data_IF_528999925593
#
_entry.id   IF_528999925593
#
_cell.length_a   1.000
_cell.length_b   1.000
_cell.length_c   1.000
_cell.angle_alpha   90.00
_cell.angle_beta   90.00
_cell.angle_gamma   90.00
#
_symmetry.space_group_name_H-M   'P 1'
#
loop_
_entity.id
_entity.type
_entity.pdbx_description
1 polymer ?
#
# COMPACT_ATOMS: atom_id res chain seq x y z
N UNK A 1 -2.10 24.54 -11.11
CA UNK A 1 -2.54 22.79 -11.06
C UNK A 1 -1.98 22.35 -9.87
N UNK A 2 -2.50 21.92 -8.56
CA UNK A 2 -1.81 21.11 -7.11
C UNK A 2 -1.90 19.83 -7.86
N UNK A 3 -0.47 19.55 -7.44
CA UNK A 3 0.18 17.69 -7.82
C UNK A 3 -0.16 16.92 -6.35
N UNK A 4 -0.86 15.91 -6.38
CA UNK A 4 -1.47 15.26 -5.68
C UNK A 4 -0.44 13.94 -5.88
N UNK A 5 -0.43 12.49 -4.77
CA UNK A 5 -0.07 11.36 -4.47
C UNK A 5 -0.34 11.25 -3.30
N UNK A 6 -1.50 10.32 -3.44
CA UNK A 6 -2.33 9.39 -2.04
C UNK A 6 -1.89 8.43 -1.52
N UNK A 7 -0.73 7.51 -2.46
CA UNK A 7 -0.55 6.17 -2.38
C UNK A 7 1.14 6.24 -1.96
N UNK A 8 1.67 5.96 -1.12
CA UNK A 8 2.86 5.97 -0.98
C UNK A 8 3.58 5.55 0.19
N UNK A 9 4.55 4.93 -0.25
CA UNK A 9 5.51 3.85 0.53
C UNK A 9 6.54 4.13 1.31
N UNK A 10 6.99 4.26 3.17
CA UNK A 10 8.22 4.52 3.60
C UNK A 10 8.75 3.16 4.16
N UNK A 11 10.25 3.43 4.80
CA UNK A 11 10.98 2.21 5.23
C UNK A 11 10.03 1.87 6.81
N UNK A 12 8.80 2.16 7.06
CA UNK A 12 8.14 1.84 8.11
C UNK A 12 7.18 0.10 7.28
N UNK A 13 7.35 0.47 6.03
CA UNK A 13 6.98 -0.97 5.60
C UNK A 13 7.67 -1.32 4.54
N UNK A 14 7.16 -1.35 3.41
CA UNK A 14 7.90 -1.62 2.07
C UNK A 14 8.78 -0.61 1.22
N UNK A 15 8.86 0.30 1.69
CA UNK A 15 9.48 1.40 0.64
C UNK A 15 11.19 1.36 1.06
N UNK A 16 11.82 2.19 -0.07
CA UNK A 16 13.26 2.23 0.19
C UNK A 16 13.70 3.26 1.04
N UNK A 17 12.69 4.30 1.01
CA UNK A 17 12.98 5.57 1.30
C UNK A 17 12.97 5.69 3.14
N UNK A 18 13.68 6.46 3.70
CA UNK A 18 12.79 6.77 5.32
C UNK A 18 12.14 8.07 5.24
N UNK A 19 11.98 8.84 5.93
CA UNK A 19 10.83 10.00 6.24
C UNK A 19 11.29 11.32 6.04
N UNK A 20 12.59 11.42 6.06
CA UNK A 20 13.58 12.84 5.68
C UNK A 20 13.71 12.73 3.69
N UNK A 21 13.98 11.55 3.66
CA UNK A 21 14.60 11.30 2.08
C UNK A 21 12.73 11.55 1.32
N UNK A 22 11.86 10.69 2.03
CA UNK A 22 10.49 11.06 0.90
C UNK A 22 10.51 12.81 0.89
N UNK A 23 10.26 13.03 1.92
CA UNK A 23 10.27 14.88 2.17
C UNK A 23 11.13 15.56 1.17
N UNK A 24 12.34 15.37 1.50
CA UNK A 24 13.07 15.88 0.18
C UNK A 24 12.39 15.75 -0.90
N UNK A 25 11.96 14.21 -1.59
CA UNK A 25 11.35 14.00 -2.66
C UNK A 25 10.06 14.65 -3.01
N UNK A 26 9.40 14.46 -2.16
CA UNK A 26 8.01 14.93 -2.38
C UNK A 26 8.05 16.99 -2.48
N UNK A 27 9.13 17.48 -1.80
CA UNK A 27 9.31 18.68 -1.36
C UNK A 27 10.10 19.15 -3.42
N UNK A 28 10.94 18.43 -3.76
CA UNK A 28 11.24 18.36 -4.85
C UNK A 28 10.61 18.19 -6.15
N UNK A 29 9.54 17.17 -6.23
CA UNK A 29 8.71 16.83 -7.32
C UNK A 29 7.51 18.20 -7.27
N UNK A 30 7.93 19.04 -6.59
CA UNK A 30 6.47 20.20 -5.60
C UNK A 30 5.37 19.44 -6.18
N UNK A 31 5.13 18.33 -5.07
CA UNK A 31 3.61 18.00 -4.80
C UNK A 31 3.38 18.79 -3.42
N UNK A 32 1.73 18.99 -3.63
CA UNK A 32 1.00 19.84 -2.85
C UNK A 32 -0.26 18.54 -1.57
N UNK A 33 -0.12 18.04 -1.60
CA UNK A 33 -1.14 16.81 -1.21
C UNK A 33 -0.78 15.92 -1.46
N UNK A 34 -0.33 14.61 -0.17
CA UNK A 34 0.23 13.51 0.06
C UNK A 34 0.15 12.86 1.11
N UNK A 35 -0.51 11.89 0.84
CA UNK A 35 -0.94 10.76 1.70
C UNK A 35 0.51 9.57 2.33
N UNK A 36 0.98 9.25 3.30
CA UNK A 36 1.74 8.28 3.31
C UNK A 36 0.59 7.14 3.76
N UNK A 37 1.24 5.91 3.63
CA UNK A 37 -0.15 4.53 3.55
C UNK A 37 0.88 3.62 3.65
N UNK A 38 1.78 3.29 4.20
CA UNK A 38 2.40 2.46 4.46
C UNK A 38 1.56 0.55 5.24
N UNK A 39 2.07 0.19 4.31
CA UNK A 39 1.28 -1.54 4.44
C UNK A 39 1.42 -2.04 6.08
N UNK A 40 0.00 -1.78 6.30
CA UNK A 40 -0.15 -2.41 8.08
C UNK A 40 0.35 -2.09 8.92
N UNK A 41 0.63 -1.10 8.42
CA UNK A 41 1.57 0.14 9.83
C UNK A 41 1.01 1.39 9.96
N UNK A 42 0.62 2.06 11.09
CA UNK A 42 -0.10 3.69 10.98
C UNK A 42 2.03 4.63 11.42
N UNK A 43 2.54 3.97 11.90
CA UNK A 43 3.68 4.90 12.81
C UNK A 43 4.48 5.67 11.86
N UNK A 44 4.63 5.35 10.88
CA UNK A 44 5.63 6.57 9.86
C UNK A 44 4.16 7.83 10.04
N UNK A 45 3.14 7.81 10.10
CA UNK A 45 1.96 9.12 10.11
C UNK A 45 2.22 10.08 10.96
N UNK A 46 2.80 9.62 12.61
CA UNK A 46 3.14 10.79 13.92
C UNK A 46 3.75 11.28 13.60
N UNK A 47 5.54 10.69 12.81
CA UNK A 47 6.64 11.52 12.53
C UNK A 47 6.41 11.92 11.20
N UNK A 48 6.24 11.45 10.33
CA UNK A 48 5.72 12.82 9.07
C UNK A 48 5.43 13.65 9.00
N UNK A 49 4.17 14.11 10.19
CA UNK A 49 3.39 14.89 10.34
C UNK A 49 4.37 16.24 11.02
N UNK A 50 5.77 15.77 11.61
CA UNK A 50 6.44 16.72 12.04
C UNK A 50 7.46 17.16 10.80
N UNK A 51 7.68 16.40 9.89
CA UNK A 51 8.38 16.58 9.20
C UNK A 51 8.30 16.90 7.85
N UNK A 52 7.52 17.16 7.15
CA UNK A 52 6.71 17.73 6.47
C UNK A 52 6.30 19.31 6.31
N UNK A 53 6.58 19.91 5.12
CA UNK A 53 6.49 21.68 5.33
C UNK A 53 4.95 22.17 4.73
N UNK A 54 4.90 22.75 5.54
CA UNK A 54 3.67 23.44 6.14
C UNK A 54 2.29 24.22 5.28
N UNK A 55 3.12 24.04 3.59
CA UNK A 55 2.39 24.35 2.62
C UNK A 55 2.33 23.26 1.81
N UNK A 56 2.57 21.96 2.47
CA UNK A 56 1.83 21.24 1.89
C UNK A 56 1.17 20.15 3.03
N UNK A 57 -0.34 19.69 2.32
CA UNK A 57 -1.56 18.90 2.68
C UNK A 57 -0.98 18.12 2.88
N UNK A 58 -0.87 16.97 4.24
CA UNK A 58 -0.64 15.70 4.79
C UNK A 58 -1.58 14.55 5.44
N UNK A 59 -2.19 14.03 4.47
CA UNK A 59 -2.84 13.07 4.82
C UNK A 59 -2.77 11.72 5.35
N UNK A 60 -3.03 11.34 7.12
CA UNK A 60 -2.83 10.50 7.38
C UNK A 60 -3.35 9.29 7.09
N UNK A 61 -2.43 8.37 6.61
CA UNK A 61 -3.44 6.79 5.84
C UNK A 61 -2.71 5.76 6.32
N UNK A 62 -2.85 4.68 5.57
CA UNK A 62 -2.50 3.47 5.81
C UNK A 62 -3.05 2.44 4.40
N UNK A 63 -2.41 1.15 4.10
CA UNK A 63 -2.88 0.24 3.52
C UNK A 63 -2.69 -0.94 3.98
N UNK A 64 -3.77 -1.63 4.24
CA UNK A 64 -4.24 -3.07 4.56
C UNK A 64 -4.45 -3.89 3.68
N UNK A 65 -3.87 -4.55 3.96
CA UNK A 65 -3.65 -6.15 3.14
C UNK A 65 -4.87 -7.26 3.57
N UNK A 66 -5.86 -7.06 2.89
CA UNK A 66 -7.10 -7.68 2.66
C UNK A 66 -7.28 -8.83 1.85
N UNK A 67 -8.79 -9.37 3.03
CA UNK A 67 -9.26 -10.45 1.89
C UNK A 67 -10.92 -10.14 2.41
N UNK A 68 -11.63 -9.71 1.23
CA UNK A 68 -12.92 -9.54 0.86
C UNK A 68 -14.07 -10.84 0.83
N UNK A 69 -14.53 -11.67 1.36
CA UNK A 69 -15.15 -12.93 0.76
C UNK A 69 -13.68 -13.47 0.62
N UNK A 70 -13.39 -13.86 -1.02
CA UNK A 70 -12.74 -15.05 -2.18
C UNK A 70 -11.97 -13.44 -2.42
N UNK A 71 -11.85 -11.77 -2.44
CA UNK A 71 -11.63 -10.89 -3.00
C UNK A 71 -10.21 -10.79 -2.44
N UNK A 72 -8.67 -10.78 -2.82
CA UNK A 72 -7.84 -10.19 -2.21
C UNK A 72 -7.59 -9.11 -2.95
N UNK A 73 -7.22 -8.17 -2.15
CA UNK A 73 -7.71 -6.65 -1.90
C UNK A 73 -6.34 -5.71 -0.85
N UNK A 74 -6.19 -4.96 -1.32
CA UNK A 74 -5.82 -3.89 -0.43
C UNK A 74 -6.60 -2.87 -0.61
N UNK A 75 -6.61 -1.88 1.18
CA UNK A 75 -7.66 -1.22 1.64
C UNK A 75 -7.09 0.12 1.72
N UNK A 76 -6.80 1.23 1.37
CA UNK A 76 -6.58 2.48 1.79
C UNK A 76 -7.45 2.97 2.57
N UNK A 77 -6.68 3.73 4.09
CA UNK A 77 -7.28 4.39 4.69
C UNK A 77 -6.92 5.74 4.40
N UNK A 78 -8.00 6.42 3.97
CA UNK A 78 -7.38 8.09 4.24
C UNK A 78 -7.74 9.20 5.51
N UNK A 79 -7.25 9.99 6.05
CA UNK A 79 -7.58 10.62 7.12
C UNK A 79 -8.06 10.07 8.53
N UNK A 80 -7.02 9.16 8.86
CA UNK A 80 -7.32 8.40 9.91
C UNK A 80 -6.71 8.44 11.51
N UNK A 81 -6.99 8.51 12.89
CA UNK A 81 -6.53 8.49 13.66
C UNK A 81 -5.75 7.38 14.16
N UNK A 82 -3.89 7.47 13.74
CA UNK A 82 -3.23 7.01 13.99
C UNK A 82 -3.20 6.19 14.91
N UNK A 83 -3.96 6.92 15.87
CA UNK A 83 -3.87 6.48 17.51
C UNK A 83 -4.88 6.14 18.15
N UNK A 84 -6.16 5.53 17.19
CA UNK A 84 -7.07 5.26 17.55
C UNK A 84 -6.91 3.33 17.98
N UNK A 85 -7.72 2.83 18.90
CA UNK A 85 -7.75 1.55 19.61
C UNK A 85 -7.92 0.12 18.66
N UNK A 86 -8.84 0.72 18.12
CA UNK A 86 -9.27 -0.49 16.87
C UNK A 86 -8.38 -1.10 15.96
N UNK A 87 -7.96 0.11 15.14
CA UNK A 87 -7.49 0.58 14.15
C UNK A 87 -5.93 -0.75 14.68
N UNK A 88 -5.29 -0.25 15.78
CA UNK A 88 -4.03 -0.18 16.31
C UNK A 88 -4.60 -2.12 16.68
N UNK A 89 -4.85 -2.47 17.53
CA UNK A 89 -5.35 -3.91 17.58
C UNK A 89 -5.15 -4.15 16.41
N UNK A 90 -6.05 -4.18 15.50
CA UNK A 90 -6.22 -4.66 14.01
C UNK A 90 -4.59 -5.11 13.41
N UNK A 91 -3.85 -4.03 13.27
CA UNK A 91 -2.24 -3.78 13.07
C UNK A 91 -1.73 -4.69 13.91
N UNK A 92 -1.72 -4.87 15.14
CA UNK A 92 -0.85 -5.82 16.04
C UNK A 92 -1.05 -6.93 15.88
N UNK A 93 -2.05 -7.28 15.56
CA UNK A 93 -2.78 -8.79 15.05
C UNK A 93 -1.90 -8.89 13.54
N UNK A 94 -2.16 -8.40 12.96
CA UNK A 94 -1.46 -8.10 11.48
C UNK A 94 -0.27 -8.56 11.59
N UNK A 95 1.02 -7.59 12.15
CA UNK A 95 2.23 -7.96 12.78
C UNK A 95 2.15 -9.39 13.74
N UNK A 96 1.81 -9.96 14.18
CA UNK A 96 1.72 -10.89 15.20
C UNK A 96 1.56 -12.40 13.85
N UNK A 97 0.83 -12.20 12.77
CA UNK A 97 0.57 -12.77 11.83
C UNK A 97 1.74 -12.49 10.80
N UNK A 98 1.95 -11.94 10.96
CA UNK A 98 3.44 -11.74 9.29
C UNK A 98 5.29 -12.07 10.14
N UNK A 99 4.91 -12.06 11.38
CA UNK A 99 6.03 -12.68 12.23
C UNK A 99 5.97 -13.80 12.12
N UNK A 100 4.89 -14.78 12.44
CA UNK A 100 4.32 -15.69 11.94
C UNK A 100 5.03 -16.61 10.85
N UNK A 101 4.89 -15.82 9.49
CA UNK A 101 4.65 -16.16 8.49
C UNK A 101 6.57 -15.82 7.91
N UNK A 102 6.30 -14.91 8.66
CA UNK A 102 8.37 -14.56 8.27
C UNK A 102 9.14 -15.94 8.72
N UNK A 103 8.63 -16.45 9.85
CA UNK A 103 9.32 -17.80 10.87
C UNK A 103 9.13 -18.92 9.84
N UNK A 104 7.98 -19.21 9.13
CA UNK A 104 7.64 -20.27 8.47
C UNK A 104 7.97 -20.02 6.83
N UNK A 105 8.65 -18.93 6.36
CA UNK A 105 9.56 -19.02 5.03
C UNK A 105 11.21 -19.40 5.83
N UNK A 106 11.78 -18.27 6.87
CA UNK A 106 12.90 -18.49 7.35
C UNK A 106 13.32 -20.55 7.76
N UNK A 107 12.32 -20.67 8.46
CA UNK A 107 12.21 -22.54 8.14
C UNK A 107 12.35 -23.28 6.87
N UNK A 108 11.19 -22.86 6.01
CA UNK A 108 11.27 -23.08 4.71
C UNK A 108 12.55 -23.02 4.05
N UNK A 109 13.54 -22.57 4.03
CA UNK A 109 14.48 -21.72 3.17
C UNK A 109 15.55 -22.88 3.64
N UNK A 110 15.79 -22.53 4.98
CA UNK A 110 16.85 -23.39 6.07
C UNK A 110 16.29 -25.13 5.39
N UNK A 111 15.40 -25.44 5.29
CA UNK A 111 15.19 -26.88 5.22
C UNK A 111 15.17 -27.44 3.67
N UNK A 112 14.48 -26.62 2.60
CA UNK A 112 14.54 -27.15 1.08
C UNK A 112 15.95 -26.43 0.85
N UNK A 113 16.87 -25.51 1.00
CA UNK A 113 17.60 -25.07 0.45
C UNK A 113 18.78 -24.97 0.97
N UNK A 114 18.89 -25.17 2.60
CA UNK A 114 20.32 -25.24 3.22
C UNK A 114 20.67 -23.72 3.18
N UNK A 115 20.10 -22.54 3.27
CA UNK A 115 19.71 -21.43 3.87
C UNK A 115 19.93 -20.73 5.25
N UNK A 116 20.67 -20.18 5.89
CA UNK A 116 20.16 -19.94 6.71
C UNK A 116 20.83 -18.21 7.06
N UNK A 117 20.07 -17.40 7.41
CA UNK A 117 20.16 -16.69 7.95
C UNK A 117 21.17 -15.99 9.33
N UNK A 118 22.38 -15.62 8.88
CA UNK A 118 23.56 -14.63 10.22
C UNK A 118 22.41 -14.00 11.14
N UNK A 119 22.83 -13.87 12.63
CA UNK A 119 22.43 -13.43 13.98
C UNK A 119 22.04 -12.03 13.32
N UNK A 120 22.45 -11.12 12.73
CA UNK A 120 22.22 -9.90 12.32
C UNK A 120 21.46 -9.57 10.95
N UNK A 121 21.38 -10.63 10.32
CA UNK A 121 20.21 -10.69 8.98
C UNK A 121 18.49 -11.21 9.75
N UNK A 122 18.90 -11.91 10.91
CA UNK A 122 17.78 -12.30 12.05
C UNK A 122 16.54 -11.02 12.16
N UNK A 123 17.96 -10.58 13.20
CA UNK A 123 17.96 -9.49 14.35
C UNK A 123 17.22 -8.06 13.23
N UNK A 124 17.58 -7.85 11.89
CA UNK A 124 17.39 -6.95 11.15
C UNK A 124 15.79 -6.99 11.03
N UNK A 125 15.38 -8.73 10.27
CA UNK A 125 13.95 -8.83 10.00
C UNK A 125 13.44 -8.62 11.01
N UNK A 126 13.22 -9.05 12.43
CA UNK A 126 12.39 -9.30 13.58
C UNK A 126 12.31 -7.31 13.85
N UNK A 127 13.40 -6.94 13.02
CA UNK A 127 12.90 -4.92 13.20
C UNK A 127 12.38 -4.45 12.76
N UNK A 128 11.98 -5.13 11.69
CA UNK A 128 10.73 -4.10 10.99
C UNK A 128 9.45 -4.16 11.29
N UNK A 129 9.26 -3.21 11.36
CA UNK A 129 7.77 -2.83 11.58
C UNK A 129 6.42 -3.25 10.86
N UNK A 130 6.76 -3.36 9.65
CA UNK A 130 5.90 -4.70 8.78
C UNK A 130 6.94 -5.75 7.80
N UNK A 131 7.22 -6.55 8.39
CA UNK A 131 7.82 -7.71 7.73
C UNK A 131 7.08 -8.16 6.71
N UNK A 132 7.91 -7.68 5.45
CA UNK A 132 7.02 -8.64 4.16
C UNK A 132 8.27 -9.60 3.13
N UNK A 133 7.69 -10.36 2.45
CA UNK A 133 8.71 -11.32 1.64
C UNK A 133 9.78 -10.58 0.82
N UNK A 134 9.46 -9.25 0.41
CA UNK A 134 10.50 -8.57 -0.19
C UNK A 134 12.17 -8.24 0.60
N UNK A 135 11.67 -8.24 2.00
CA UNK A 135 12.96 -8.02 3.10
C UNK A 135 13.50 -9.69 2.99
N UNK A 136 12.92 -10.61 2.93
CA UNK A 136 13.75 -11.84 3.18
C UNK A 136 14.25 -11.89 1.38
N UNK A 137 13.74 -11.11 0.34
CA UNK A 137 14.11 -11.48 -1.08
C UNK A 137 15.33 -10.08 -0.86
N UNK A 138 15.84 -9.15 -0.55
CA UNK A 138 16.68 -8.40 -0.44
C UNK A 138 17.90 -8.79 0.16
N UNK A 139 17.70 -9.86 1.35
CA UNK A 139 18.89 -10.65 1.46
C UNK A 139 19.25 -11.34 1.07
N UNK A 140 18.69 -12.22 -0.02
CA UNK A 140 19.06 -13.27 -0.70
C UNK A 140 20.07 -12.69 -2.10
N UNK A 141 19.41 -11.15 -2.80
CA UNK A 141 19.94 -10.83 -3.46
C UNK A 141 21.10 -10.09 -3.28
N UNK A 142 21.20 -9.61 -1.76
CA UNK A 142 22.35 -9.22 -1.02
C UNK A 142 23.36 -9.99 -0.81
N UNK A 143 23.12 -11.96 -0.81
CA UNK A 143 24.01 -12.65 -0.67
C UNK A 143 24.31 -13.21 -2.05
N UNK A 144 23.78 -13.19 -3.50
CA UNK A 144 24.47 -13.17 -4.63
C UNK A 144 23.30 -14.29 -5.02
N UNK A 145 22.26 -14.90 -4.48
CA UNK A 145 21.58 -15.82 -4.54
C UNK A 145 20.37 -15.53 -5.87
N UNK A 146 20.09 -14.14 -6.11
CA UNK A 146 19.50 -13.89 -7.08
C UNK A 146 19.85 -12.22 -7.55
N UNK A 147 19.89 -12.11 -8.93
CA UNK A 147 20.15 -10.91 -9.75
C UNK A 147 18.86 -9.60 -8.46
N UNK A 148 17.79 -10.08 -8.50
CA UNK A 148 16.98 -9.11 -8.05
C UNK A 148 15.66 -9.88 -7.29
N UNK A 149 14.74 -8.63 -7.00
CA UNK A 149 13.79 -9.13 -6.27
C UNK A 149 12.99 -10.41 -6.61
N UNK A 150 12.32 -10.14 -7.59
CA UNK A 150 11.41 -10.95 -8.41
C UNK A 150 12.13 -12.53 -8.26
N UNK A 151 12.75 -12.07 -8.91
CA UNK A 151 13.76 -13.88 -9.23
C UNK A 151 13.81 -14.35 -7.39
N UNK A 152 14.38 -13.94 -6.81
CA UNK A 152 14.72 -14.15 -5.19
C UNK A 152 13.38 -14.65 -5.07
N UNK A 153 12.08 -13.60 -4.92
CA UNK A 153 10.64 -14.32 -4.64
C UNK A 153 10.07 -15.73 -5.21
N UNK A 154 10.98 -15.39 -6.68
CA UNK A 154 10.11 -16.54 -7.68
C UNK A 154 10.39 -17.93 -7.44
N UNK A 155 11.97 -17.90 -7.16
CA UNK A 155 13.26 -18.88 -6.87
C UNK A 155 12.79 -19.81 -5.50
N UNK A 156 12.81 -18.74 -4.45
CA UNK A 156 13.05 -19.48 -3.28
C UNK A 156 12.07 -19.06 -2.02
N UNK A 157 10.82 -18.45 -2.52
CA UNK A 157 9.92 -17.74 -1.39
C UNK A 157 8.35 -18.23 -2.00
N UNK A 158 8.25 -17.73 -2.93
CA UNK A 158 6.64 -17.99 -3.67
C UNK A 158 6.45 -19.54 -3.46
N UNK A 159 6.88 -20.55 -3.25
CA UNK A 159 6.86 -21.95 -3.27
C UNK A 159 6.34 -22.47 -1.90
N UNK A 160 6.69 -21.45 -0.81
CA UNK A 160 6.21 -21.22 0.33
C UNK A 160 5.09 -21.64 1.18
N UNK A 161 4.87 -22.30 1.14
CA UNK A 161 2.82 -22.38 1.89
C UNK A 161 3.21 -21.39 2.82
N UNK A 162 2.69 -20.63 3.25
CA UNK A 162 2.18 -19.78 4.65
C UNK A 162 0.81 -19.55 4.41
N UNK A 163 0.03 -19.69 6.13
CA UNK A 163 -0.93 -19.41 6.43
C UNK A 163 -1.64 -18.07 5.62
N UNK A 164 -3.03 -17.88 5.55
CA UNK A 164 -3.79 -16.86 5.47
C UNK A 164 -3.07 -15.80 6.66
N UNK A 165 -2.89 -14.75 5.79
CA UNK A 165 -2.19 -13.85 7.08
C UNK A 165 -2.96 -12.00 6.97
N UNK A 166 -3.59 -11.87 5.99
CA UNK A 166 -4.33 -11.20 5.30
C UNK A 166 -5.48 -10.88 6.24
N UNK A 167 -5.92 -9.10 6.64
CA UNK A 167 -6.87 -9.04 7.59
C UNK A 167 -8.60 -9.69 7.17
N UNK A 168 -9.17 -9.98 7.42
CA UNK A 168 -10.76 -9.61 6.88
C UNK A 168 -10.99 -8.39 6.90
N UNK A 169 -11.60 -8.06 5.60
CA UNK A 169 -11.71 -6.54 4.62
C UNK A 169 -12.74 -5.93 5.54
N UNK A 170 -13.84 -6.67 6.00
CA UNK A 170 -15.14 -6.19 6.49
C UNK A 170 -14.74 -5.49 8.33
N UNK A 171 -13.52 -6.50 8.46
CA UNK A 171 -13.45 -5.63 10.14
C UNK A 171 -12.11 -4.67 9.75
N UNK A 172 -11.33 -4.47 8.97
CA UNK A 172 -10.67 -3.40 7.82
C UNK A 172 -11.25 -2.29 7.66
N UNK A 173 -11.96 -2.48 7.24
CA UNK A 173 -13.69 -1.13 6.63
C UNK A 173 -13.75 -0.68 7.82
N UNK A 174 -14.55 -1.68 9.17
CA UNK A 174 -14.89 -1.38 10.36
C UNK A 174 -14.02 -0.42 11.26
N UNK A 175 -12.77 -0.64 11.03
CA UNK A 175 -11.62 -0.36 11.72
C UNK A 175 -11.07 1.16 10.93
N UNK A 176 -10.98 1.31 10.35
CA UNK A 176 -10.52 2.50 9.11
C UNK A 176 -11.76 3.65 9.45
N UNK A 177 -12.88 3.06 9.32
CA UNK A 177 -14.23 3.93 9.71
C UNK A 177 -13.92 4.51 11.79
N UNK A 178 -13.98 3.51 12.32
CA UNK A 178 -13.80 4.01 13.79
C UNK A 178 -12.76 4.78 14.01
N UNK A 179 -11.34 4.90 13.11
CA UNK A 179 -10.25 5.75 13.43
C UNK A 179 -10.76 6.88 12.89
N UNK A 180 -11.84 7.25 12.46
CA UNK A 180 -12.30 8.69 11.50
C UNK A 180 -12.48 8.66 10.27
N UNK A 181 -11.63 7.36 9.69
CA UNK A 181 -11.08 7.36 7.93
C UNK A 181 -11.79 6.74 7.45
N UNK A 182 -11.30 7.09 6.01
CA UNK A 182 -12.36 6.76 4.68
C UNK A 182 -11.55 5.84 4.28
N UNK A 183 -12.21 4.29 4.13
CA UNK A 183 -12.04 3.40 3.36
C UNK A 183 -12.21 3.49 1.97
N UNK A 184 -10.93 3.12 1.17
CA UNK A 184 -11.05 3.29 -0.40
C UNK A 184 -10.25 1.49 -0.87
N UNK A 185 -10.67 0.99 -1.90
CA UNK A 185 -10.20 0.27 -2.39
C UNK A 185 -9.52 0.70 -3.15
N UNK A 186 -8.17 0.31 -3.07
CA UNK A 186 -6.43 0.11 -3.83
C UNK A 186 -6.42 0.06 -5.17
N UNK A 187 -6.33 -0.13 -6.21
CA UNK A 187 -5.49 -0.64 -7.57
C UNK A 187 -6.63 -1.56 -7.98
N UNK A 188 -8.26 -1.47 -8.01
CA UNK A 188 -8.61 -2.40 -8.42
C UNK A 188 -8.64 -3.64 -9.65
N UNK A 189 -8.18 -2.54 -10.52
CA UNK A 189 -7.89 -3.71 -11.42
C UNK A 189 -6.75 -4.51 -11.61
N UNK A 190 -5.82 -4.08 -10.32
CA UNK A 190 -4.70 -4.91 -10.38
C UNK A 190 -3.66 -3.85 -9.85
N UNK A 191 -2.78 -4.42 -8.78
CA UNK A 191 -1.67 -3.59 -8.48
C UNK A 191 0.01 -4.65 -9.17
N UNK A 192 0.48 -3.89 -8.51
CA UNK A 192 2.09 -4.53 -8.91
C UNK A 192 1.82 -5.76 -8.51
N UNK A 193 2.55 -7.03 -9.62
CA UNK A 193 2.74 -8.51 -9.13
C UNK A 193 1.41 -8.96 -8.99
N UNK A 194 0.30 -8.41 -9.07
CA UNK A 194 -0.74 -8.96 -9.39
C UNK A 194 -1.89 -9.13 -10.56
N UNK A 195 -2.71 -9.89 -10.59
CA UNK A 195 -3.32 -10.03 -12.08
C UNK A 195 -4.03 -9.32 -12.21
N UNK A 196 -3.44 -8.38 -13.61
CA UNK A 196 -4.46 -7.80 -14.01
C UNK A 196 -6.23 -8.43 -14.35
N UNK A 197 -7.07 -7.51 -13.64
CA UNK A 197 -8.61 -8.25 -13.79
C UNK A 197 -8.91 -7.07 -15.42
N UNK A 198 -10.08 -7.87 -16.00
CA UNK A 198 -11.04 -7.50 -17.02
C UNK A 198 -12.30 -6.35 -16.23
N UNK A 199 -12.77 -5.28 -16.84
CA UNK A 199 -14.22 -4.88 -16.58
C UNK A 199 -15.37 -5.89 -16.00
N UNK A 200 -15.23 -7.01 -16.64
CA UNK A 200 -16.38 -7.95 -16.40
C UNK A 200 -15.84 -8.63 -14.86
N UNK A 201 -14.79 -8.81 -14.79
CA UNK A 201 -13.87 -9.41 -13.16
C UNK A 201 -14.36 -8.64 -12.32
N UNK A 202 -14.42 -6.87 -12.59
CA UNK A 202 -14.11 -5.75 -11.54
C UNK A 202 -15.54 -5.49 -11.08
N UNK A 203 -16.52 -5.51 -11.67
CA UNK A 203 -17.77 -5.08 -11.62
C UNK A 203 -18.72 -6.07 -10.59
N UNK A 204 -18.81 -7.04 -10.68
CA UNK A 204 -18.89 -8.16 -9.25
C UNK A 204 -18.57 -7.91 -8.06
N UNK A 205 -17.12 -7.92 -8.32
CA UNK A 205 -16.26 -7.53 -7.07
C UNK A 205 -16.36 -5.90 -6.29
N UNK A 206 -16.74 -4.98 -7.44
CA UNK A 206 -17.49 -3.61 -7.03
C UNK A 206 -18.34 -3.93 -6.47
N UNK A 207 -19.46 -4.11 -6.59
CA UNK A 207 -21.02 -4.04 -5.84
C UNK A 207 -20.44 -5.05 -4.36
N UNK A 208 -19.40 -5.93 -4.01
CA UNK A 208 -19.44 -6.74 -3.10
C UNK A 208 -18.67 -5.74 -1.96
N UNK A 209 -17.97 -5.00 -2.52
CA UNK A 209 -16.36 -3.85 -1.97
C UNK A 209 -17.45 -3.01 -1.51
N UNK A 210 -18.93 -2.19 -1.79
CA UNK A 210 -19.38 -1.33 -2.03
C UNK A 210 -20.32 -1.82 -1.27
N UNK A 211 -20.80 -3.32 -0.66
CA UNK A 211 -21.76 -3.93 0.20
C UNK A 211 -20.91 -3.82 1.27
N UNK A 212 -19.49 -3.65 1.90
CA UNK A 212 -18.99 -3.87 2.51
C UNK A 212 -18.78 -3.18 3.11
N UNK A 213 -18.44 -1.74 2.67
CA UNK A 213 -19.16 -0.15 2.68
C UNK A 213 -17.42 0.90 2.71
N UNK A 214 -17.01 0.30 1.60
CA UNK A 214 -15.71 1.12 1.08
C UNK A 214 -16.96 2.73 0.67
N UNK A 215 -15.52 3.18 0.36
CA UNK A 215 -16.26 5.13 0.47
C UNK A 215 -15.55 5.47 -0.92
N UNK A 216 -14.42 4.87 -1.45
CA UNK A 216 -13.60 5.81 -2.85
C UNK A 216 -13.17 3.88 -3.18
N UNK A 217 -12.49 4.85 -4.94
CA UNK A 217 -11.70 4.04 -5.75
C UNK A 217 -10.88 4.68 -5.78
N UNK A 218 -9.77 3.82 -6.07
CA UNK A 218 -8.46 4.64 -6.69
C UNK A 218 -8.29 4.44 -7.95
N UNK A 219 -8.78 5.05 -8.46
CA UNK A 219 -8.89 5.50 -9.94
C UNK A 219 -7.73 5.69 -10.91
N UNK A 220 -7.03 6.54 -10.26
CA UNK A 220 -5.82 7.05 -10.83
C UNK A 220 -4.41 6.41 -10.07
N UNK A 221 -4.46 5.31 -10.97
CA UNK A 221 -2.99 4.64 -10.49
C UNK A 221 -2.09 4.57 -11.64
N UNK A 222 -0.60 4.69 -11.05
CA UNK A 222 0.76 4.65 -12.17
C UNK A 222 0.93 3.54 -13.05
N UNK A 223 0.03 2.31 -13.05
CA UNK A 223 -0.22 1.54 -14.58
C UNK A 223 -1.45 1.24 -14.62
N UNK A 224 -2.46 2.32 -14.68
CA UNK A 224 -3.60 2.73 -15.64
C UNK A 224 -3.33 3.69 -16.60
N UNK A 225 -3.63 3.02 -17.74
CA UNK A 225 -3.64 3.68 -18.94
C UNK A 225 -5.16 4.60 -18.94
N UNK A 226 -5.28 5.62 -19.57
CA UNK A 226 -6.53 6.48 -20.02
C UNK A 226 -7.80 5.80 -19.79
N UNK A 227 -7.87 4.67 -20.62
CA UNK A 227 -9.17 4.20 -21.30
C UNK A 227 -9.70 3.51 -19.60
N UNK A 228 -8.65 2.60 -18.65
CA UNK A 228 -8.71 2.40 -17.58
C UNK A 228 -9.69 3.79 -16.38
N UNK A 229 -9.10 4.48 -16.48
CA UNK A 229 -8.85 5.49 -15.43
C UNK A 229 -10.45 6.46 -15.62
N UNK A 230 -10.87 5.82 -17.03
CA UNK A 230 -11.92 6.63 -17.48
C UNK A 230 -13.11 5.89 -16.83
N UNK A 231 -12.69 4.72 -17.51
CA UNK A 231 -13.89 3.43 -16.36
C UNK A 231 -14.19 3.11 -15.28
N UNK A 232 -12.53 3.29 -14.21
CA UNK A 232 -12.85 4.00 -13.09
C UNK A 232 -13.75 4.40 -12.53
N UNK A 233 -13.23 5.92 -12.58
CA UNK A 233 -13.87 6.98 -12.73
C UNK A 233 -15.53 7.15 -12.82
N UNK A 234 -16.15 6.49 -14.16
CA UNK A 234 -17.49 6.55 -14.60
C UNK A 234 -18.19 5.26 -13.49
N UNK A 235 -17.32 4.58 -13.06
CA UNK A 235 -17.67 3.16 -11.81
C UNK A 235 -17.68 4.15 -10.60
N UNK A 236 -16.91 5.07 -10.36
CA UNK A 236 -16.95 5.72 -9.31
C UNK A 236 -18.33 6.87 -9.06
N UNK A 237 -18.43 7.41 -10.40
CA UNK A 237 -19.54 8.59 -10.34
C UNK A 237 -20.77 7.78 -10.12
N UNK A 238 -21.35 7.32 -11.12
CA UNK A 238 -22.46 5.67 -10.91
C UNK A 238 -23.16 5.07 -9.47
N UNK A 239 -21.67 5.02 -8.95
CA UNK A 239 -22.08 4.40 -7.18
C UNK A 239 -21.98 5.56 -6.35
N UNK A 240 -21.81 6.92 -6.91
CA UNK A 240 -21.59 7.36 -5.69
C UNK A 240 -20.50 7.15 -4.53
N UNK A 241 -18.88 6.90 -4.73
CA UNK A 241 -17.42 6.31 -4.65
C UNK A 241 -16.73 8.18 -4.37
N UNK A 242 -15.88 8.19 -3.90
CA UNK A 242 -14.69 9.29 -3.84
C UNK A 242 -14.14 8.43 -4.80
N UNK A 243 -12.96 9.58 -5.60
CA UNK A 243 -11.90 9.17 -6.53
C UNK A 243 -10.81 9.60 -5.70
N UNK A 244 -9.63 8.50 -5.94
CA UNK A 244 -8.39 8.73 -4.75
C UNK A 244 -7.62 7.95 -6.26
N UNK A 245 -6.29 8.76 -5.89
CA UNK A 245 -4.86 7.96 -7.15
C UNK A 245 -3.97 8.76 -5.98
N UNK A 246 -3.02 7.50 -6.69
CA UNK A 246 -1.58 7.66 -6.37
C UNK A 246 -0.61 6.64 -7.21
N UNK A 247 0.47 6.87 -6.88
CA UNK A 247 1.65 6.27 -7.43
C UNK A 247 2.03 4.93 -7.10
N UNK A 248 1.56 4.48 -5.80
CA UNK A 248 2.20 3.12 -4.73
C UNK A 248 3.84 3.31 -5.35
N UNK A 249 4.27 4.71 -5.05
CA UNK A 249 5.71 4.50 -4.97
C UNK A 249 6.64 4.33 -3.49
N UNK A 250 7.67 2.79 -4.18
CA UNK A 250 8.18 2.55 -2.76
C UNK A 250 9.91 2.54 -3.07
N UNK A 251 9.89 3.79 -4.14
CA UNK A 251 11.81 3.92 -3.91
C UNK A 251 12.41 3.17 -4.86
N UNK A 252 13.37 2.55 -4.67
CA UNK A 252 14.29 1.31 -5.19
C UNK A 252 13.57 -0.01 -5.04
N UNK A 253 12.59 -0.51 -4.48
CA UNK A 253 12.10 -1.56 -4.10
C UNK A 253 11.21 -1.88 -5.39
N UNK A 254 10.10 -0.43 -5.51
CA UNK A 254 9.25 -0.71 -7.11
C UNK A 254 10.24 0.28 -8.03
N UNK A 255 11.04 -0.46 -8.96
CA UNK A 255 11.76 0.70 -9.84
C UNK A 255 10.94 1.02 -11.18
N UNK A 256 10.96 2.25 -11.87
CA UNK A 256 10.27 2.71 -13.04
C UNK A 256 8.88 3.72 -12.33
N UNK A 257 8.63 3.86 -11.09
CA UNK A 257 7.63 4.35 -10.44
C UNK A 257 8.04 5.24 -9.51
N UNK A 258 8.09 6.82 -10.82
CA UNK A 258 8.31 8.08 -9.75
C UNK A 258 7.03 8.56 -9.24
N UNK A 259 7.46 9.38 -8.08
CA UNK A 259 6.36 9.85 -7.30
C UNK A 259 5.26 10.81 -7.92
N UNK A 260 4.43 10.59 -7.81
CA UNK A 260 3.46 11.56 -8.06
C UNK A 260 3.26 11.28 -9.53
N UNK A 261 3.23 9.84 -10.43
CA UNK A 261 3.08 9.29 -11.42
C UNK A 261 1.13 8.60 -11.16
N UNK A 262 0.12 9.48 -11.66
CA UNK A 262 -0.81 8.40 -11.37
C UNK A 262 -1.54 7.76 -12.29
N UNK A 263 -0.71 7.35 -13.74
CA UNK A 263 -0.86 6.73 -14.91
C UNK A 263 0.03 6.28 -15.67
N UNK A 264 -0.01 5.41 -16.53
CA UNK A 264 0.87 5.03 -17.38
C UNK A 264 1.73 6.47 -18.59
N UNK A 265 0.94 6.95 -18.82
CA UNK A 265 1.41 7.84 -19.81
C UNK A 265 2.36 9.20 -19.09
N UNK A 266 2.28 9.33 -17.71
CA UNK A 266 3.09 10.20 -17.07
C UNK A 266 2.14 11.71 -17.29
N UNK A 267 1.47 11.50 -17.27
CA UNK A 267 0.97 13.21 -17.28
C UNK A 267 0.40 13.76 -15.97
N UNK A 268 0.64 14.52 -15.60
CA UNK A 268 -0.04 15.24 -14.51
C UNK A 268 -1.58 15.30 -14.40
N UNK A 269 -1.75 14.82 -13.48
CA UNK A 269 -3.25 14.70 -12.56
C UNK A 269 -3.06 15.99 -11.90
N UNK A 270 -4.34 16.83 -11.69
CA UNK A 270 -4.71 17.72 -11.31
C UNK A 270 -5.50 17.21 -9.74
N UNK A 271 -4.93 17.68 -8.68
CA UNK A 271 -6.00 17.16 -7.43
C UNK A 271 -7.09 17.82 -7.52
N UNK A 272 -7.67 18.12 -8.31
CA UNK A 272 -9.08 18.54 -8.43
C UNK A 272 -10.00 17.90 -8.95
N UNK A 273 -9.06 16.56 -9.78
CA UNK A 273 -9.71 15.05 -10.37
C UNK A 273 -10.24 14.16 -8.88
N UNK A 274 -9.06 14.32 -8.01
CA UNK A 274 -9.25 13.44 -6.67
C UNK A 274 -10.02 13.72 -5.89
N UNK A 275 -11.42 13.63 -6.09
CA UNK A 275 -12.65 14.37 -5.12
C UNK A 275 -12.40 13.59 -3.46
N UNK A 276 -11.55 12.84 -3.14
CA UNK A 276 -11.46 12.81 -1.61
C UNK A 276 -10.60 13.79 -1.25
N UNK A 277 -9.82 14.50 -1.93
CA UNK A 277 -9.22 15.54 -1.52
C UNK A 277 -9.64 16.60 -0.91
N UNK A 278 -11.11 16.59 -1.86
CA UNK A 278 -11.93 17.88 -1.39
C UNK A 278 -12.82 17.64 -0.24
N UNK A 279 -13.42 16.56 -0.32
CA UNK A 279 -13.64 15.98 1.12
C UNK A 279 -13.07 16.05 2.53
N UNK A 280 -11.70 15.85 2.20
CA UNK A 280 -10.89 15.84 3.55
C UNK A 280 -10.49 17.46 3.90
N UNK A 281 -9.93 17.89 2.76
CA UNK A 281 -9.48 19.51 3.18
C UNK A 281 -10.52 20.36 3.17
N UNK A 282 -11.83 20.34 2.69
CA UNK A 282 -13.01 21.35 2.94
C UNK A 282 -14.00 21.04 4.14
N UNK A 283 -13.22 20.37 5.32
CA UNK A 283 -14.09 19.81 6.49
C UNK A 283 -13.39 20.32 7.28
#
# INVERSE_FOLDING_TARGET
MAKADLHIHSNFSDGSNNLEELVDIIVKNNLKIVALTDHDTVSGNIEMESLIPRDINFIKGVELTCTVQDIKCHILGYDINPKNEELNDLINLGKQLRKQKLETRIEYLKNKYGIEFTKEELDWLYSRRSVVKTHIANLLVKRGLASNNVEAMKNYIDACKTGNTRFDGIKAISAIKSAGGIPVWAHPLGGEGEKHISKDEFLPKLNIMISCGIKGLECYYSRYNQEEIEFLVDCAAENNLMISGGSDYHGENKQGIPIGKLNTENTLVDSSKLTITDYILNF
#
